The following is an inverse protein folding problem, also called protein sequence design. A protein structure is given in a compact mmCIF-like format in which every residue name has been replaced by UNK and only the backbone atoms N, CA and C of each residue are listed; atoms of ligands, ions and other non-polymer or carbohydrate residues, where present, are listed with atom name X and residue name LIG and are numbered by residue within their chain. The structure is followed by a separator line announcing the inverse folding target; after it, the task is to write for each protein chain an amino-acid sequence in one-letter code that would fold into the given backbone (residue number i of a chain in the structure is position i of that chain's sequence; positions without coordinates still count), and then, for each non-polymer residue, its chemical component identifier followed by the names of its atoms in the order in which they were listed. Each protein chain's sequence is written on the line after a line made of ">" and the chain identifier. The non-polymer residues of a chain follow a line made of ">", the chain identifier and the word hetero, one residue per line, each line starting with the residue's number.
data_IF_505958020559
#
_entry.id   IF_505958020559
#
_cell.length_a   1.000
_cell.length_b   1.000
_cell.length_c   1.000
_cell.angle_alpha   90.00
_cell.angle_beta   90.00
_cell.angle_gamma   90.00
#
_symmetry.space_group_name_H-M   'P 1'
#
loop_
_entity.id
_entity.type
_entity.pdbx_description
1 polymer ?
#
# COMPACT_ATOMS: atom_id res chain seq x y z
N UNK A 1 7.89 -13.57 -8.99
CA UNK A 1 7.31 -12.79 -9.55
C UNK A 1 7.57 -11.06 -8.80
N UNK A 2 7.81 -10.01 -9.50
CA UNK A 2 8.06 -8.83 -8.81
C UNK A 2 6.62 -8.06 -8.35
N UNK A 3 6.69 -7.93 -7.16
CA UNK A 3 5.52 -7.66 -6.49
C UNK A 3 5.55 -5.65 -7.16
N UNK A 4 6.28 -4.98 -7.04
CA UNK A 4 6.29 -3.53 -7.26
C UNK A 4 7.30 -3.22 -8.07
N UNK A 5 6.05 -2.56 -9.90
CA UNK A 5 6.16 -2.38 -10.67
C UNK A 5 7.22 -0.63 -10.59
N UNK A 6 8.24 -0.60 -11.18
CA UNK A 6 8.96 0.93 -11.58
C UNK A 6 9.58 0.77 -12.74
N UNK A 7 10.13 1.59 -13.15
CA UNK A 7 11.52 1.90 -14.22
C UNK A 7 10.56 2.41 -15.72
N UNK A 8 11.36 1.69 -16.25
CA UNK A 8 10.68 1.61 -17.88
C UNK A 8 9.88 0.34 -18.00
N UNK A 9 8.74 0.57 -18.84
CA UNK A 9 7.31 -0.70 -18.63
C UNK A 9 7.45 -0.83 -20.00
N UNK A 10 7.11 -2.50 -20.24
CA UNK A 10 7.54 -3.39 -21.40
C UNK A 10 6.15 -4.25 -21.45
N UNK A 11 5.66 -4.67 -22.58
CA UNK A 11 5.07 -5.66 -22.76
C UNK A 11 5.32 -6.93 -22.39
N UNK A 12 4.59 -7.90 -22.46
CA UNK A 12 4.68 -9.43 -21.75
C UNK A 12 5.79 -9.65 -22.45
N UNK A 13 6.43 -9.82 -23.45
CA UNK A 13 8.00 -9.95 -24.06
C UNK A 13 9.47 -9.27 -23.21
N UNK A 14 8.79 -8.80 -22.87
CA UNK A 14 10.07 -8.17 -21.84
C UNK A 14 10.89 -7.47 -21.95
N UNK A 15 10.47 -6.87 -23.68
CA UNK A 15 11.17 -6.07 -24.25
C UNK A 15 11.11 -4.81 -25.34
N UNK A 16 9.61 -5.04 -25.80
CA UNK A 16 8.59 -4.17 -26.07
C UNK A 16 7.84 -2.89 -25.37
N UNK A 17 8.83 -1.59 -25.72
CA UNK A 17 7.89 -0.93 -24.78
C UNK A 17 6.46 -0.24 -24.80
N UNK A 18 6.16 -0.24 -23.59
CA UNK A 18 4.75 0.06 -23.74
C UNK A 18 4.91 1.80 -23.95
N UNK A 19 3.93 2.22 -24.44
CA UNK A 19 3.77 3.59 -25.10
C UNK A 19 2.55 4.15 -25.54
N UNK A 20 2.49 5.32 -24.80
CA UNK A 20 1.19 6.44 -24.55
C UNK A 20 1.59 7.39 -25.37
N UNK A 21 0.63 7.60 -26.66
CA UNK A 21 0.14 9.26 -27.45
C UNK A 21 -0.45 9.99 -26.59
N UNK A 22 -0.40 11.17 -26.67
CA UNK A 22 -1.20 11.94 -25.47
C UNK A 22 -0.35 13.55 -26.87
N UNK A 23 -0.72 14.88 -26.03
CA UNK A 23 -0.26 15.73 -26.59
C UNK A 23 0.49 16.25 -25.72
N UNK A 24 1.74 17.31 -25.98
CA UNK A 24 2.65 17.68 -24.94
C UNK A 24 2.37 18.59 -23.68
N UNK A 25 1.00 19.51 -23.95
CA UNK A 25 0.52 19.83 -22.90
C UNK A 25 -0.42 19.17 -21.72
N UNK A 26 -1.00 17.19 -22.06
CA UNK A 26 -1.63 16.22 -21.93
C UNK A 26 0.09 15.40 -21.32
N UNK A 27 0.95 15.50 -21.92
CA UNK A 27 2.14 15.14 -20.85
C UNK A 27 2.63 15.75 -19.93
N UNK A 28 2.69 17.26 -19.97
CA UNK A 28 3.14 17.74 -18.55
C UNK A 28 2.22 19.15 -18.87
N UNK A 29 1.16 19.21 -18.08
CA UNK A 29 0.17 20.82 -18.10
C UNK A 29 0.90 21.27 -17.35
N UNK A 30 2.18 21.63 -17.32
CA UNK A 30 2.62 22.76 -17.46
C UNK A 30 3.55 23.98 -18.23
N UNK A 31 3.26 22.73 -19.31
CA UNK A 31 4.05 23.18 -20.83
C UNK A 31 3.48 24.44 -21.04
N UNK A 32 4.09 25.20 -21.41
CA UNK A 32 4.21 26.42 -21.97
C UNK A 32 4.56 27.16 -23.69
N UNK A 33 5.01 26.05 -24.28
CA UNK A 33 4.91 26.46 -25.60
C UNK A 33 4.27 26.39 -26.64
N UNK A 34 4.34 26.90 -27.39
CA UNK A 34 3.03 27.17 -28.46
C UNK A 34 2.44 26.00 -28.82
N UNK A 35 3.46 24.93 -29.06
CA UNK A 35 2.28 23.60 -29.80
C UNK A 35 2.49 22.74 -28.69
N UNK A 36 1.53 23.25 -27.46
CA UNK A 36 1.28 22.10 -26.38
C UNK A 36 0.05 21.15 -26.98
N UNK A 37 -0.46 21.45 -28.43
CA UNK A 37 -1.62 20.42 -28.35
C UNK A 37 -0.60 19.25 -29.17
N UNK A 38 0.70 19.18 -29.97
CA UNK A 38 1.36 18.72 -30.68
C UNK A 38 1.37 17.55 -30.17
N UNK A 39 1.23 16.32 -30.82
CA UNK A 39 1.45 14.43 -30.16
C UNK A 39 2.84 15.06 -30.18
N UNK A 40 2.55 14.11 -28.74
CA UNK A 40 3.69 13.33 -27.94
C UNK A 40 3.47 11.80 -27.70
N UNK A 41 4.81 11.03 -28.33
CA UNK A 41 4.89 9.75 -27.46
C UNK A 41 5.53 9.41 -26.72
N UNK A 42 5.17 9.08 -25.86
CA UNK A 42 6.55 8.35 -24.76
C UNK A 42 6.06 7.00 -23.85
N UNK A 43 7.84 6.34 -24.16
CA UNK A 43 7.56 5.36 -23.20
C UNK A 43 6.90 5.12 -21.65
N UNK A 44 6.27 4.70 -21.15
CA UNK A 44 5.25 4.67 -20.06
C UNK A 44 6.87 3.95 -19.43
N UNK A 45 7.12 5.13 -18.03
CA UNK A 45 8.14 5.04 -17.18
C UNK A 45 7.67 5.50 -15.89
N UNK A 46 7.69 4.13 -14.92
CA UNK A 46 7.16 4.49 -13.32
C UNK A 46 8.03 4.88 -12.25
N UNK A 47 7.94 5.92 -11.95
CA UNK A 47 9.06 6.70 -11.15
C UNK A 47 8.60 6.45 -9.18
N UNK A 48 9.36 6.28 -8.36
CA UNK A 48 9.65 6.18 -7.28
C UNK A 48 8.27 7.50 -6.44
N UNK A 49 9.12 7.87 -6.80
CA UNK A 49 8.52 9.09 -5.78
C UNK A 49 7.74 9.70 -6.06
N UNK A 50 6.70 10.52 -5.26
CA UNK A 50 5.53 10.93 -5.66
C UNK A 50 5.80 12.69 -5.32
N UNK A 51 5.92 13.43 -5.99
CA UNK A 51 5.92 14.74 -5.97
C UNK A 51 4.97 15.45 -6.14
N UNK A 52 4.54 16.37 -5.45
CA UNK A 52 3.23 17.00 -5.31
C UNK A 52 3.50 18.53 -6.38
N UNK A 53 2.89 19.01 -7.34
CA UNK A 53 3.24 19.89 -8.25
C UNK A 53 1.95 20.90 -8.33
N UNK A 54 1.00 20.76 -7.90
CA UNK A 54 0.11 21.70 -8.05
C UNK A 54 -0.15 22.71 -6.49
N UNK A 55 -0.85 21.48 -5.90
CA UNK A 55 -1.46 22.06 -4.26
C UNK A 55 -1.03 20.99 -3.87
N UNK A 56 0.09 21.29 -2.26
CA UNK A 56 0.64 20.57 -1.41
C UNK A 56 -1.01 20.31 -0.36
N UNK A 57 -1.47 21.44 -0.22
CA UNK A 57 -2.46 20.64 0.87
C UNK A 57 -4.04 19.81 0.18
N UNK A 58 -3.68 19.98 -0.73
CA UNK A 58 -4.73 19.06 -1.56
C UNK A 58 -4.25 18.21 -2.06
N UNK A 59 -3.21 17.44 -1.61
CA UNK A 59 -1.82 15.95 -2.16
C UNK A 59 -2.45 16.15 -4.10
N UNK A 60 -2.00 17.37 -4.35
CA UNK A 60 -2.24 17.21 -5.57
C UNK A 60 -1.00 17.04 -6.36
N UNK A 61 -1.10 16.23 -7.25
CA UNK A 61 0.24 15.74 -8.12
C UNK A 61 0.46 16.14 -9.81
N UNK A 62 -0.59 17.16 -10.09
CA UNK A 62 -1.47 17.21 -11.14
C UNK A 62 -2.19 16.03 -11.84
N UNK A 63 -2.80 17.00 -12.99
CA UNK A 63 -3.55 16.35 -14.23
C UNK A 63 -3.06 15.70 -15.49
N UNK A 64 -1.48 15.41 -15.59
CA UNK A 64 -1.07 14.91 -16.52
C UNK A 64 -0.43 14.01 -16.16
N UNK A 65 0.51 13.15 -17.84
CA UNK A 65 1.31 11.82 -18.16
C UNK A 65 2.30 11.73 -16.98
N UNK A 66 2.88 12.82 -16.46
CA UNK A 66 3.81 12.50 -15.88
C UNK A 66 3.71 12.61 -14.45
N UNK A 67 2.38 13.18 -13.46
CA UNK A 67 1.98 12.69 -12.14
C UNK A 67 1.57 10.94 -12.20
N UNK A 68 0.63 10.67 -13.50
CA UNK A 68 0.21 9.42 -13.33
C UNK A 68 1.42 8.40 -13.90
N UNK A 69 2.61 8.43 -13.48
CA UNK A 69 3.74 8.15 -13.96
C UNK A 69 4.36 7.82 -12.17
N UNK A 70 3.87 8.52 -11.22
CA UNK A 70 4.98 8.56 -10.10
C UNK A 70 4.27 7.76 -8.91
N UNK A 71 4.84 6.99 -8.51
CA UNK A 71 5.03 6.03 -7.09
C UNK A 71 5.02 5.01 -7.76
N UNK A 72 5.58 3.71 -6.94
CA UNK A 72 5.19 2.48 -7.29
C UNK A 72 4.13 1.73 -7.70
N UNK A 73 3.77 0.50 -8.90
CA UNK A 73 2.95 0.03 -8.86
C UNK A 73 2.99 -1.52 -8.01
N UNK A 74 1.88 -1.84 -7.31
CA UNK A 74 1.84 -3.33 -6.51
C UNK A 74 0.72 -4.16 -7.50
N UNK A 75 1.32 -5.22 -7.85
CA UNK A 75 0.81 -5.94 -8.79
C UNK A 75 0.72 -6.89 -8.00
N UNK A 76 0.21 -7.18 -6.25
CA UNK A 76 -0.02 -8.48 -5.76
C UNK A 76 -1.41 -8.98 -5.75
N UNK A 77 -2.17 -8.39 -6.36
CA UNK A 77 -3.75 -9.11 -6.95
C UNK A 77 -3.56 -8.50 -8.22
N UNK A 78 -2.95 -9.29 -9.33
CA UNK A 78 -3.09 -9.38 -10.41
C UNK A 78 -4.24 -9.64 -11.35
N UNK A 79 -5.08 -8.90 -12.32
CA UNK A 79 -6.29 -9.27 -12.81
C UNK A 79 -6.31 -10.67 -13.23
N UNK A 80 -7.67 -11.38 -13.37
CA UNK A 80 -7.71 -12.34 -13.71
C UNK A 80 -7.69 -12.50 -15.43
N UNK A 81 -6.90 -13.07 -16.26
CA UNK A 81 -6.20 -12.74 -17.66
C UNK A 81 -7.58 -13.61 -18.04
N UNK A 82 -8.60 -14.01 -17.41
CA UNK A 82 -9.74 -14.78 -18.41
C UNK A 82 -10.73 -13.96 -18.30
N UNK A 83 -10.87 -13.23 -17.25
CA UNK A 83 -11.91 -11.64 -17.40
C UNK A 83 -11.63 -10.57 -17.89
N UNK A 84 -12.65 -10.20 -19.22
CA UNK A 84 -12.53 -9.27 -20.13
C UNK A 84 -13.29 -7.70 -19.20
N UNK A 85 -13.81 -8.03 -18.21
CA UNK A 85 -14.51 -6.80 -17.65
C UNK A 85 -13.95 -6.48 -16.49
N UNK A 86 -14.41 -5.06 -15.62
CA UNK A 86 -13.79 -4.75 -14.52
C UNK A 86 -14.09 -5.84 -13.06
N UNK A 87 -15.10 -6.69 -13.35
CA UNK A 87 -15.30 -7.69 -12.56
C UNK A 87 -14.88 -8.99 -12.70
N UNK A 88 -13.42 -9.02 -11.87
CA UNK A 88 -12.16 -9.80 -11.64
C UNK A 88 -12.76 -11.05 -10.92
N UNK A 89 -12.36 -12.16 -10.51
CA UNK A 89 -12.58 -13.39 -10.44
C UNK A 89 -11.72 -12.91 -8.82
N UNK A 90 -10.47 -12.71 -8.59
CA UNK A 90 -10.07 -12.61 -7.75
C UNK A 90 -10.66 -12.36 -6.14
N UNK A 91 -10.37 -13.94 -5.31
CA UNK A 91 -10.66 -13.64 -3.85
C UNK A 91 -9.96 -12.92 -3.08
N UNK A 92 -10.98 -12.05 -2.34
CA UNK A 92 -10.15 -11.38 -1.37
C UNK A 92 -9.60 -11.72 -0.40
N UNK A 93 -8.87 -12.06 0.31
CA UNK A 93 -8.09 -13.19 1.06
C UNK A 93 -8.06 -12.18 3.04
N UNK A 94 -9.77 -12.40 3.28
CA UNK A 94 -10.02 -11.54 4.89
C UNK A 94 -9.05 -12.44 6.11
N UNK A 95 -9.05 -13.68 5.68
CA UNK A 95 -8.38 -14.84 7.06
C UNK A 95 -7.15 -15.57 6.43
N UNK A 96 -5.67 -15.39 6.65
CA UNK A 96 -5.25 -16.57 5.94
C UNK A 96 -4.16 -16.90 6.93
N UNK A 97 -3.44 -17.97 6.65
CA UNK A 97 -2.58 -18.65 7.55
C UNK A 97 -1.39 -17.55 7.93
N UNK A 98 -0.91 -17.13 7.30
CA UNK A 98 0.62 -16.51 7.48
C UNK A 98 -0.51 -15.81 8.68
N UNK A 99 -1.00 -14.99 8.51
CA UNK A 99 -1.62 -14.07 9.92
C UNK A 99 -1.81 -14.74 11.11
N UNK A 100 -2.22 -15.82 11.11
CA UNK A 100 -2.26 -16.52 12.06
C UNK A 100 -0.77 -16.85 12.87
N UNK A 101 0.10 -17.26 11.93
CA UNK A 101 1.33 -17.40 12.22
C UNK A 101 2.15 -16.69 12.66
N UNK A 102 1.53 -15.04 12.31
CA UNK A 102 2.41 -13.66 12.87
C UNK A 102 1.53 -13.07 14.18
N UNK A 103 0.61 -13.40 14.32
CA UNK A 103 -0.30 -13.18 15.33
C UNK A 103 0.14 -14.00 16.36
N UNK A 104 0.64 -15.08 16.21
CA UNK A 104 1.29 -16.07 17.19
C UNK A 104 2.77 -15.87 18.02
N UNK A 105 3.30 -15.44 16.82
CA UNK A 105 4.64 -14.72 16.78
C UNK A 105 4.63 -13.39 17.92
N UNK A 106 3.35 -12.79 17.26
CA UNK A 106 3.48 -11.53 18.34
C UNK A 106 3.43 -12.12 19.74
N UNK A 107 2.74 -12.64 19.58
CA UNK A 107 1.82 -13.06 21.22
C UNK A 107 3.18 -13.76 22.25
N UNK A 108 4.02 -14.47 21.77
CA UNK A 108 5.06 -15.10 21.97
C UNK A 108 5.96 -13.58 22.49
N UNK A 109 5.94 -13.48 21.54
CA UNK A 109 7.08 -11.74 21.87
C UNK A 109 6.52 -10.39 22.58
N UNK A 110 5.17 -11.00 23.18
CA UNK A 110 4.40 -10.01 23.69
C UNK A 110 4.51 -11.01 25.63
N UNK A 111 5.32 -11.52 25.84
CA UNK A 111 5.38 -13.03 26.46
C UNK A 111 3.61 -14.21 26.61
N UNK A 112 3.61 -14.25 25.77
CA UNK A 112 2.53 -15.56 25.23
C UNK A 112 3.61 -16.18 25.73
N UNK A 113 2.82 -17.67 26.46
CA UNK A 113 3.49 -19.00 26.43
C UNK A 113 3.39 -19.91 25.16
N UNK A 114 4.79 -19.82 24.22
CA UNK A 114 5.11 -21.03 23.38
C UNK A 114 4.39 -22.13 23.63
N UNK A 115 3.98 -22.67 22.44
CA UNK A 115 3.22 -23.96 22.52
C UNK A 115 3.77 -24.65 21.11
N UNK A 116 3.90 -26.36 21.23
CA UNK A 116 4.26 -26.91 20.58
C UNK A 116 5.61 -26.93 19.64
N UNK A 117 6.34 -26.41 20.89
CA UNK A 117 8.10 -25.95 20.29
C UNK A 117 8.72 -25.31 19.86
N UNK A 118 7.07 -24.13 19.02
CA UNK A 118 7.25 -23.04 18.34
C UNK A 118 8.09 -22.14 18.89
N UNK A 119 8.74 -21.00 18.18
CA UNK A 119 8.99 -20.09 18.71
C UNK A 119 8.93 -18.60 17.72
N UNK A 120 8.77 -17.40 18.05
CA UNK A 120 8.40 -16.18 17.07
C UNK A 120 9.26 -16.65 15.81
N UNK A 121 10.38 -16.72 15.92
CA UNK A 121 11.41 -16.69 15.49
C UNK A 121 11.31 -17.95 13.66
N UNK A 122 10.81 -18.92 14.83
CA UNK A 122 10.48 -20.24 13.14
C UNK A 122 9.46 -20.24 13.10
N UNK A 123 8.25 -19.13 13.39
CA UNK A 123 6.76 -18.83 12.90
C UNK A 123 7.10 -18.23 11.39
N UNK A 124 8.01 -17.12 12.16
CA UNK A 124 8.31 -15.69 10.99
C UNK A 124 9.14 -16.63 9.70
N UNK A 125 10.09 -17.45 9.99
CA UNK A 125 10.66 -17.79 9.02
C UNK A 125 9.43 -18.70 7.81
N UNK A 126 8.69 -19.69 8.48
CA UNK A 126 7.82 -20.74 7.95
C UNK A 126 7.43 -19.68 6.80
N UNK A 127 7.14 -18.25 6.95
CA UNK A 127 6.75 -17.67 5.81
C UNK A 127 7.64 -17.04 5.18
N UNK A 128 8.99 -16.53 5.80
CA UNK A 128 9.70 -16.43 4.86
C UNK A 128 10.73 -17.07 3.96
N UNK A 129 10.56 -18.69 4.01
CA UNK A 129 10.93 -19.82 3.36
C UNK A 129 10.30 -19.65 2.24
N UNK A 130 8.56 -19.15 2.11
CA UNK A 130 7.99 -19.06 0.89
C UNK A 130 8.30 -18.14 0.32
N UNK A 131 9.37 -17.47 0.29
CA UNK A 131 9.82 -15.89 -0.57
C UNK A 131 11.00 -16.67 -1.36
N UNK A 132 11.69 -16.51 -2.33
CA UNK A 132 13.09 -16.38 -3.22
C UNK A 132 13.65 -15.16 -2.01
N UNK A 133 13.06 -14.03 -2.26
CA UNK A 133 13.79 -12.58 -1.79
C UNK A 133 13.85 -12.56 -0.46
N UNK A 134 13.61 -13.40 1.07
CA UNK A 134 13.46 -13.53 2.43
C UNK A 134 14.33 -14.48 2.69
N UNK A 135 15.60 -14.06 3.26
CA UNK A 135 16.46 -14.77 4.01
C UNK A 135 16.48 -15.17 5.45
N UNK A 136 16.41 -15.92 6.07
CA UNK A 136 15.96 -16.73 7.20
C UNK A 136 16.86 -15.94 8.24
N UNK A 137 15.67 -15.39 9.83
CA UNK A 137 16.24 -14.68 10.74
C UNK A 137 16.30 -15.68 11.74
N UNK A 138 17.50 -15.37 12.56
CA UNK A 138 18.14 -16.18 13.19
C UNK A 138 17.50 -15.95 14.59
N UNK A 139 16.84 -14.39 14.70
CA UNK A 139 16.20 -13.95 15.83
C UNK A 139 15.14 -13.30 15.33
N UNK A 140 14.25 -12.94 16.16
CA UNK A 140 13.23 -11.55 15.92
C UNK A 140 12.45 -10.66 16.93
N UNK A 141 12.46 -10.10 16.92
CA UNK A 141 11.97 -8.31 17.49
C UNK A 141 10.30 -7.91 17.15
N UNK A 142 9.87 -7.40 18.24
CA UNK A 142 8.10 -6.99 17.72
C UNK A 142 8.57 -5.75 16.81
N UNK A 143 9.38 -5.12 16.56
CA UNK A 143 9.97 -3.92 15.36
C UNK A 143 9.63 -4.94 14.37
N UNK A 144 10.80 -6.09 14.02
CA UNK A 144 11.33 -6.83 13.28
C UNK A 144 9.90 -7.75 12.65
N UNK A 145 8.93 -7.92 13.83
CA UNK A 145 7.69 -8.58 13.32
C UNK A 145 6.85 -7.34 12.64
N UNK A 146 6.67 -6.41 13.31
CA UNK A 146 5.68 -5.10 12.26
C UNK A 146 6.73 -5.18 10.71
N UNK A 147 7.73 -4.88 10.78
CA UNK A 147 7.70 -4.96 9.58
C UNK A 147 7.77 -6.10 8.41
N UNK A 148 7.52 -7.02 9.33
CA UNK A 148 7.86 -8.43 8.48
C UNK A 148 6.13 -8.47 8.47
N UNK A 149 5.06 -8.06 9.07
CA UNK A 149 3.43 -7.89 8.76
C UNK A 149 3.41 -6.93 7.67
N UNK A 150 3.83 -5.80 7.69
CA UNK A 150 3.74 -4.74 6.95
C UNK A 150 4.00 -5.60 5.47
N UNK A 151 5.69 -6.03 5.47
CA UNK A 151 5.53 -6.39 3.92
C UNK A 151 4.62 -7.25 3.20
N UNK A 152 4.08 -8.73 4.50
CA UNK A 152 3.70 -9.85 4.03
C UNK A 152 1.60 -9.32 3.76
N UNK A 153 1.65 -8.22 4.61
CA UNK A 153 0.01 -7.87 4.27
C UNK A 153 -0.04 -7.00 3.56
N UNK A 154 0.89 -6.18 2.70
CA UNK A 154 0.80 -5.17 1.99
C UNK A 154 -0.42 -5.27 1.21
N UNK A 155 -1.62 -4.00 0.90
CA UNK A 155 -2.76 -4.25 -0.09
C UNK A 155 -3.96 -4.99 0.81
N UNK A 156 -3.54 -5.72 2.03
CA UNK A 156 -4.80 -6.80 2.27
C UNK A 156 -5.89 -5.84 3.53
N UNK A 157 -5.71 -4.81 3.97
CA UNK A 157 -6.11 -3.43 4.82
C UNK A 157 -6.10 -4.16 6.28
N UNK A 158 -4.90 -4.44 6.44
CA UNK A 158 -4.39 -4.80 7.98
C UNK A 158 -3.84 -3.66 8.83
N UNK A 159 -2.82 -3.44 7.65
CA UNK A 159 -1.69 -2.33 8.24
C UNK A 159 -2.01 -1.16 9.53
N UNK A 160 -3.24 -0.53 9.48
CA UNK A 160 -4.18 0.73 10.34
C UNK A 160 -4.14 -0.28 11.60
N UNK A 161 -4.75 -1.25 11.61
CA UNK A 161 -4.90 -1.93 12.83
C UNK A 161 -3.78 -2.48 13.56
N UNK A 162 -2.45 -3.01 12.97
CA UNK A 162 -0.80 -3.32 13.38
C UNK A 162 -0.27 -2.02 13.62
N UNK A 163 -0.82 -0.63 12.64
CA UNK A 163 0.18 0.42 13.42
C UNK A 163 -0.23 0.92 15.03
N UNK A 164 -1.87 0.53 15.11
CA UNK A 164 -2.60 1.07 16.40
C UNK A 164 -1.96 0.30 17.26
N UNK A 165 -2.19 -1.40 17.35
CA UNK A 165 -1.52 -2.40 18.05
C UNK A 165 -0.04 -2.07 18.55
N UNK A 166 0.97 -1.69 17.53
CA UNK A 166 2.07 -1.15 17.80
C UNK A 166 2.90 0.36 18.29
N UNK A 167 1.32 0.62 18.77
CA UNK A 167 1.87 2.19 18.96
C UNK A 167 2.60 3.03 17.84
N UNK A 168 2.49 2.53 16.67
CA UNK A 168 3.53 3.32 14.93
C UNK A 168 2.44 4.14 14.25
N UNK A 169 0.82 4.44 14.92
CA UNK A 169 -0.34 5.09 14.32
C UNK A 169 0.01 6.54 13.90
N UNK A 170 0.38 7.47 15.36
CA UNK A 170 0.88 8.36 14.93
C UNK A 170 2.39 8.94 14.67
N UNK A 171 3.27 8.06 13.77
CA UNK A 171 4.16 8.31 13.42
C UNK A 171 4.27 9.59 12.30
N UNK A 172 5.47 9.96 11.62
CA UNK A 172 5.07 10.62 9.96
C UNK A 172 5.47 9.43 9.26
N UNK A 173 4.58 9.36 8.07
CA UNK A 173 5.10 8.96 6.83
C UNK A 173 4.67 9.24 5.58
N UNK A 174 5.37 9.31 4.49
CA UNK A 174 5.17 10.12 3.49
C UNK A 174 4.53 11.32 3.21
N UNK A 175 3.18 11.29 3.25
CA UNK A 175 2.20 12.80 3.31
C UNK A 175 1.86 12.88 4.42
N UNK A 176 1.66 12.17 5.73
CA UNK A 176 1.13 11.78 6.55
C UNK A 176 1.67 12.87 7.92
N UNK A 177 1.34 13.55 8.16
CA UNK A 177 1.99 14.38 9.60
C UNK A 177 0.73 14.12 10.79
N UNK A 178 -0.28 14.12 10.87
CA UNK A 178 -1.09 13.81 11.80
C UNK A 178 -0.80 12.95 12.91
N UNK A 179 -0.51 13.50 14.32
CA UNK A 179 0.05 13.24 15.54
C UNK A 179 -1.26 13.02 16.57
N UNK A 180 -2.42 12.99 16.19
CA UNK A 180 -3.51 13.09 17.44
C UNK A 180 -3.87 11.41 17.39
N UNK A 181 -4.06 10.88 18.76
CA UNK A 181 -4.53 9.68 19.22
C UNK A 181 -5.65 9.52 19.23
N UNK A 182 -6.79 10.83 19.25
CA UNK A 182 -7.93 10.93 19.05
C UNK A 182 -8.48 9.75 17.52
N UNK A 183 -7.60 10.20 16.24
CA UNK A 183 -7.74 9.10 15.00
C UNK A 183 -7.79 8.01 15.03
N UNK A 184 -7.57 7.21 16.21
CA UNK A 184 -7.34 5.47 15.97
C UNK A 184 -8.80 5.41 15.51
N UNK A 185 -9.88 5.98 16.20
CA UNK A 185 -11.23 5.61 16.19
C UNK A 185 -11.72 6.47 14.95
N UNK A 186 -12.47 5.78 13.97
CA UNK A 186 -13.28 6.73 13.03
C UNK A 186 -14.37 7.50 13.55
N UNK A 187 -14.63 8.78 12.68
CA UNK A 187 -16.21 9.41 14.13
C UNK A 187 -17.22 8.53 13.35
N UNK A 188 -17.94 9.20 14.38
CA UNK A 188 -19.62 8.70 13.65
C UNK A 188 -20.24 9.54 12.65
N UNK A 189 -20.69 8.47 11.36
CA UNK A 189 -21.07 9.34 10.66
C UNK A 189 -22.18 10.59 10.86
N UNK A 190 -22.23 11.66 10.76
CA UNK A 190 -23.03 12.78 11.18
C UNK A 190 -24.20 12.86 10.62
N UNK A 191 -24.59 11.95 9.45
CA UNK A 191 -26.06 11.42 9.83
C UNK A 191 -26.85 10.72 10.19
N UNK A 192 -25.62 9.65 11.10
CA UNK A 192 -26.36 8.71 12.09
C UNK A 192 -26.98 9.56 13.40
N UNK A 193 -26.23 11.14 13.53
CA UNK A 193 -27.27 11.41 14.46
C UNK A 193 -28.13 12.14 14.49
N UNK A 194 -28.72 12.08 13.05
CA UNK A 194 -30.10 12.68 12.67
C UNK A 194 -31.00 11.90 12.93
N UNK A 195 -30.75 10.26 12.93
CA UNK A 195 -31.48 8.80 12.92
C UNK A 195 -31.54 8.57 14.77
N UNK A 196 -30.37 9.04 15.30
CA UNK A 196 -30.50 8.55 16.96
C UNK A 196 -29.73 9.88 17.80
N UNK A 197 -30.05 10.60 18.18
CA UNK A 197 -29.94 11.87 19.13
C UNK A 197 -28.78 11.51 19.82
N UNK A 198 -29.35 9.87 20.72
CA UNK A 198 -28.69 9.36 21.99
C UNK A 198 -27.23 9.30 21.68
N UNK A 199 -26.82 8.66 20.35
CA UNK A 199 -25.18 8.98 19.91
C UNK A 199 -24.39 9.71 20.09
N UNK A 200 -23.31 9.91 20.94
CA UNK A 200 -22.29 10.88 21.38
C UNK A 200 -20.72 10.41 20.81
N UNK A 201 -20.87 11.27 20.07
CA UNK A 201 -19.35 11.30 18.79
C UNK A 201 -18.13 10.95 19.86
N UNK A 202 -17.19 9.95 18.89
CA UNK A 202 -15.62 9.84 19.14
C UNK A 202 -15.06 10.77 20.02
N UNK A 203 -14.04 11.06 20.81
CA UNK A 203 -13.54 11.97 21.20
C UNK A 203 -12.13 12.93 19.99
N UNK A 204 -12.19 13.83 20.09
CA UNK A 204 -11.86 14.64 18.89
C UNK A 204 -12.60 15.08 17.79
N UNK A 205 -13.94 14.97 17.76
CA UNK A 205 -14.77 15.03 16.44
C UNK A 205 -15.82 15.97 17.03
#
# INVERSE_FOLDING_TARGET
>A
TQQWLTGPQFLNDGVTPITVTTTKKGYDQTYTGADGSAPFTYQVTLTPNIVLRQNVAAYDAGNDEIAWNMGYRNVKFYPDNTSTSRNQNNDVPVFRYSDILLMKAESILRGGTATQGQTAVSLVNQIRARRTTAAALTSVTLDELYAERNREFTWEAWHRNDMIRFGKYEGTWGFKTDASVNHRIFPIPTSAFAVNPALTQNPGY
#
